data_IF_751921164709
#
_entry.id   IF_751921164709
#
_cell.length_a   1.000
_cell.length_b   1.000
_cell.length_c   1.000
_cell.angle_alpha   90.00
_cell.angle_beta   90.00
_cell.angle_gamma   90.00
#
_symmetry.space_group_name_H-M   'P 1'
#
loop_
_entity.id
_entity.type
_entity.pdbx_description
1 polymer ?
#
# COMPACT_ATOMS: atom_id res chain seq x y z
N UNK A 1 20.56 4.59 7.76
CA UNK A 1 20.85 5.49 8.26
C UNK A 1 20.97 7.23 7.35
N UNK A 2 21.97 6.82 6.30
CA UNK A 2 22.41 7.50 5.48
C UNK A 2 20.92 8.11 3.96
N UNK A 3 20.19 6.82 4.28
CA UNK A 3 19.13 7.14 3.25
C UNK A 3 18.26 8.11 4.00
N UNK A 4 18.24 8.09 5.50
CA UNK A 4 17.24 8.73 5.65
C UNK A 4 17.57 10.34 5.94
N UNK A 5 18.92 10.84 6.22
CA UNK A 5 19.36 11.67 6.25
C UNK A 5 19.40 12.78 4.72
N UNK A 6 19.34 11.55 3.92
CA UNK A 6 19.37 12.24 2.48
C UNK A 6 18.02 12.36 2.02
N UNK A 7 17.10 11.72 3.05
CA UNK A 7 15.80 11.86 2.28
C UNK A 7 15.13 13.06 3.09
N UNK A 8 15.59 13.63 4.18
CA UNK A 8 15.68 14.30 5.05
C UNK A 8 15.93 16.28 4.00
N UNK A 9 17.20 15.82 4.08
CA UNK A 9 17.73 17.17 3.19
C UNK A 9 16.68 17.52 2.09
N UNK A 10 16.44 16.04 0.96
CA UNK A 10 15.58 16.60 0.02
C UNK A 10 14.64 17.29 -0.25
N UNK A 11 13.83 16.55 0.65
CA UNK A 11 12.35 16.59 1.32
C UNK A 11 12.51 18.38 2.22
N UNK A 12 13.77 18.75 2.28
CA UNK A 12 14.08 20.40 2.76
C UNK A 12 12.95 20.17 4.36
N UNK A 13 13.24 19.37 4.67
CA UNK A 13 12.53 18.62 6.24
C UNK A 13 13.09 18.10 7.33
N UNK A 14 12.81 18.25 8.67
CA UNK A 14 13.22 17.66 9.66
C UNK A 14 12.97 16.77 10.42
N UNK A 15 11.62 16.16 9.84
CA UNK A 15 11.14 15.19 9.92
C UNK A 15 10.38 13.92 8.81
N UNK A 16 9.79 13.23 9.25
CA UNK A 16 9.21 12.21 8.55
C UNK A 16 7.93 11.66 9.09
N UNK A 17 6.48 11.72 8.73
CA UNK A 17 5.72 11.15 8.87
C UNK A 17 5.76 9.39 9.38
N UNK A 18 5.81 9.18 8.51
CA UNK A 18 5.87 7.56 8.07
C UNK A 18 6.96 7.12 6.90
N UNK A 19 7.84 6.76 7.83
CA UNK A 19 9.20 6.13 7.03
C UNK A 19 9.14 4.49 7.12
N UNK A 20 9.39 3.98 5.87
CA UNK A 20 8.52 2.52 4.94
C UNK A 20 9.95 2.17 4.81
N UNK A 21 10.14 0.56 5.24
CA UNK A 21 11.09 -0.21 5.42
C UNK A 21 10.51 -0.98 3.41
N UNK A 22 11.38 -0.12 2.72
CA UNK A 22 11.00 -0.75 1.16
C UNK A 22 10.99 -2.18 0.84
N UNK A 23 10.05 -3.17 0.58
CA UNK A 23 10.23 -4.55 0.00
C UNK A 23 11.48 -5.05 0.72
N UNK A 24 11.50 -5.49 1.79
CA UNK A 24 12.47 -6.05 2.30
C UNK A 24 12.07 -7.66 1.83
N UNK A 25 13.26 -8.35 2.13
CA UNK A 25 12.94 -10.08 1.66
C UNK A 25 12.56 -10.73 2.78
N UNK A 26 12.47 -9.88 4.25
CA UNK A 26 11.82 -10.50 5.63
C UNK A 26 11.59 -9.09 6.32
N UNK A 27 10.79 -9.37 7.82
CA UNK A 27 10.65 -8.70 8.47
C UNK A 27 11.48 -8.48 9.31
N UNK A 28 12.19 -7.02 9.11
CA UNK A 28 13.00 -6.35 10.11
C UNK A 28 12.25 -6.29 11.58
N UNK A 29 13.23 -6.49 12.96
CA UNK A 29 12.62 -6.74 14.57
C UNK A 29 13.73 -6.42 14.97
N UNK A 30 13.44 -6.08 16.28
CA UNK A 30 14.26 -5.11 17.20
C UNK A 30 15.49 -6.52 17.52
N UNK A 31 16.32 -5.57 17.53
CA UNK A 31 17.94 -6.53 18.08
C UNK A 31 18.49 -7.68 16.89
N UNK A 32 17.38 -7.77 15.08
CA UNK A 32 17.55 -7.87 14.18
C UNK A 32 19.41 -8.26 13.83
N UNK A 33 19.75 -8.86 13.17
CA UNK A 33 21.62 -8.71 13.33
C UNK A 33 21.69 -7.65 11.72
N UNK A 34 20.72 -7.32 10.62
CA UNK A 34 20.83 -6.58 10.27
C UNK A 34 21.01 -5.04 10.24
N UNK A 35 20.17 -4.93 11.51
CA UNK A 35 20.35 -3.50 12.58
C UNK A 35 19.24 -2.63 11.91
N UNK A 36 18.68 -2.88 11.32
CA UNK A 36 17.53 -2.21 10.54
C UNK A 36 16.58 -1.08 11.39
N UNK A 37 15.41 -2.02 12.23
CA UNK A 37 14.49 -1.81 12.86
C UNK A 37 15.14 -0.56 14.38
N UNK A 38 16.50 -1.19 14.41
CA UNK A 38 16.66 -0.56 15.65
C UNK A 38 17.44 0.31 15.22
N UNK A 39 18.36 0.93 13.99
CA UNK A 39 18.07 2.20 13.59
C UNK A 39 17.14 2.92 13.32
N UNK A 40 16.13 2.36 12.53
CA UNK A 40 14.77 3.36 12.80
C UNK A 40 14.20 3.60 14.12
N UNK A 41 14.17 2.64 14.93
CA UNK A 41 13.47 3.19 16.70
C UNK A 41 14.80 4.39 17.11
N UNK A 42 15.95 4.37 16.41
CA UNK A 42 17.19 5.54 17.02
C UNK A 42 16.38 6.95 16.51
N UNK A 43 16.19 6.94 15.12
CA UNK A 43 15.70 7.69 14.49
C UNK A 43 14.31 8.26 14.47
N UNK A 44 13.37 7.25 15.22
CA UNK A 44 12.27 7.76 16.03
C UNK A 44 11.90 8.78 17.30
N UNK A 45 13.43 7.81 18.37
CA UNK A 45 14.24 8.87 19.40
C UNK A 45 14.08 10.11 19.04
N UNK A 46 15.07 10.28 18.13
CA UNK A 46 15.90 11.79 17.73
C UNK A 46 14.13 12.35 17.11
N UNK A 47 13.20 12.27 17.16
CA UNK A 47 12.10 13.16 16.40
C UNK A 47 12.38 13.00 14.60
N UNK A 48 12.98 12.27 14.70
CA UNK A 48 13.42 12.45 12.79
C UNK A 48 12.41 11.43 11.79
N UNK A 49 11.78 10.89 12.63
CA UNK A 49 10.37 9.64 12.08
C UNK A 49 9.71 10.07 12.97
N UNK A 50 8.09 9.64 12.80
CA UNK A 50 7.67 9.99 13.40
C UNK A 50 6.68 8.04 13.68
N UNK A 51 6.56 7.28 12.25
CA UNK A 51 5.73 6.28 12.47
C UNK A 51 7.02 5.38 11.63
N UNK A 52 6.84 4.20 12.12
CA UNK A 52 7.68 3.24 11.29
C UNK A 52 7.03 2.20 10.39
N UNK A 53 7.42 2.19 9.26
CA UNK A 53 6.02 1.21 8.88
C UNK A 53 6.97 0.10 7.47
N UNK A 54 6.15 -0.56 6.91
CA UNK A 54 6.95 -1.48 5.87
C UNK A 54 5.84 -1.50 4.39
N UNK A 55 6.55 -1.41 3.12
CA UNK A 55 6.16 -1.59 2.09
C UNK A 55 6.51 -3.29 1.88
N UNK A 56 5.68 -3.91 1.38
CA UNK A 56 5.87 -5.20 0.40
C UNK A 56 5.34 -6.04 -0.84
N UNK A 57 5.79 -6.89 -1.15
CA UNK A 57 4.52 -7.48 -2.37
C UNK A 57 4.57 -9.21 -1.84
N UNK A 58 5.13 -9.59 -0.72
CA UNK A 58 5.47 -11.19 -0.50
C UNK A 58 4.41 -11.25 0.81
N UNK A 59 2.84 -12.23 0.70
CA UNK A 59 2.22 -12.07 1.14
C UNK A 59 2.65 -12.62 2.36
N UNK A 60 3.57 -13.50 2.72
CA UNK A 60 4.40 -14.01 4.16
C UNK A 60 5.34 -13.28 4.77
N UNK A 61 5.43 -12.19 4.17
CA UNK A 61 6.33 -11.13 4.77
C UNK A 61 5.10 -9.84 5.65
N UNK A 62 4.42 -9.61 4.56
CA UNK A 62 3.38 -8.80 5.09
C UNK A 62 2.47 -9.21 5.86
N UNK A 63 2.17 -10.48 5.79
CA UNK A 63 1.56 -11.32 7.45
C UNK A 63 1.98 -11.32 8.73
N UNK A 64 3.65 -11.45 8.40
CA UNK A 64 4.67 -11.28 9.49
C UNK A 64 4.98 -9.94 10.34
N UNK A 65 4.76 -9.08 9.12
CA UNK A 65 4.84 -7.46 9.62
C UNK A 65 3.18 -7.25 10.38
N UNK A 66 2.28 -7.86 10.32
CA UNK A 66 0.98 -7.47 11.18
C UNK A 66 0.95 -8.24 12.71
N UNK A 67 1.20 -9.49 12.03
CA UNK A 67 1.47 -10.32 13.27
C UNK A 67 2.85 -10.02 14.27
N UNK A 68 3.73 -9.28 13.95
CA UNK A 68 4.36 -8.73 15.17
C UNK A 68 4.12 -7.30 15.89
N UNK A 69 3.40 -6.78 15.39
CA UNK A 69 2.73 -5.47 16.20
C UNK A 69 3.79 -4.00 15.95
N UNK A 70 4.85 -4.46 15.32
CA UNK A 70 5.85 -3.63 15.01
C UNK A 70 6.06 -2.10 14.42
N UNK A 71 4.91 -2.33 13.67
CA UNK A 71 4.36 -1.45 12.21
C UNK A 71 3.48 -0.39 12.18
N UNK A 72 3.25 0.62 12.05
CA UNK A 72 2.10 1.60 12.50
C UNK A 72 1.21 1.35 10.80
N UNK A 73 1.37 0.74 9.89
CA UNK A 73 1.14 0.75 8.66
C UNK A 73 1.66 -0.50 7.26
N UNK A 74 1.09 -0.89 7.19
CA UNK A 74 1.74 -1.86 5.91
C UNK A 74 1.32 -1.32 4.33
N UNK A 75 2.18 -0.80 3.45
CA UNK A 75 1.49 -1.06 2.20
C UNK A 75 2.26 -2.41 1.18
N UNK A 76 0.50 -2.03 0.54
CA UNK A 76 0.62 -3.64 -0.52
C UNK A 76 -0.37 -3.32 -1.38
N UNK A 77 -0.29 -4.39 -2.91
CA UNK A 77 -0.68 -4.54 -4.40
C UNK A 77 -2.05 -4.13 -3.67
N UNK A 78 -2.95 -3.73 -3.92
CA UNK A 78 -4.28 -3.47 -3.65
C UNK A 78 -5.98 -3.07 -4.64
N UNK A 79 -6.23 -3.73 -5.07
CA UNK A 79 -7.22 -3.08 -6.05
C UNK A 79 -8.21 -4.37 -6.22
N UNK A 80 -9.25 -3.88 -6.96
CA UNK A 80 -10.63 -5.02 -6.89
C UNK A 80 -10.37 -6.10 -7.37
N UNK A 81 -9.13 -6.41 -7.95
CA UNK A 81 -8.62 -7.93 -8.32
C UNK A 81 -8.50 -8.75 -6.83
N UNK A 82 -8.30 -7.87 -5.95
CA UNK A 82 -7.68 -8.48 -4.71
C UNK A 82 -8.45 -10.02 -4.58
N UNK A 83 -7.47 -11.21 -4.16
CA UNK A 83 -8.50 -12.36 -3.61
C UNK A 83 -8.90 -12.21 -2.12
N UNK A 84 -8.63 -13.60 -1.61
CA UNK A 84 -9.06 -13.68 -0.41
C UNK A 84 -8.05 -13.70 0.41
N UNK A 85 -6.82 -13.58 0.50
CA UNK A 85 -5.54 -13.30 1.32
C UNK A 85 -4.95 -11.84 1.27
N UNK A 86 -5.18 -11.07 -0.15
CA UNK A 86 -4.87 -10.02 0.16
C UNK A 86 -6.14 -9.05 1.06
N UNK A 87 -7.33 -9.63 0.89
CA UNK A 87 -8.40 -8.64 1.95
C UNK A 87 -8.26 -9.41 3.21
N UNK A 88 -7.80 -10.49 3.80
CA UNK A 88 -7.12 -11.09 4.91
C UNK A 88 -6.04 -10.10 5.36
N UNK A 89 -4.91 -9.35 4.89
CA UNK A 89 -4.17 -8.21 5.43
C UNK A 89 -5.05 -7.46 5.41
N UNK A 90 -5.71 -6.66 4.69
CA UNK A 90 -6.31 -5.87 4.99
C UNK A 90 -7.43 -5.60 6.93
N UNK A 91 -7.79 -6.53 6.63
CA UNK A 91 -8.37 -7.12 7.88
C UNK A 91 -7.91 -7.36 8.89
N UNK A 92 -6.37 -8.22 8.98
CA UNK A 92 -5.18 -7.89 9.50
C UNK A 92 -4.92 -6.76 10.06
N UNK A 93 -4.72 -5.82 9.35
CA UNK A 93 -4.12 -4.74 9.50
C UNK A 93 -4.85 -3.87 10.50
N UNK A 94 -6.18 -3.75 10.18
CA UNK A 94 -7.62 -3.15 10.82
C UNK A 94 -7.48 -3.70 12.42
N UNK A 95 -7.48 -5.17 12.26
CA UNK A 95 -7.55 -5.72 13.87
C UNK A 95 -6.23 -5.74 14.82
N UNK A 96 -5.45 -5.32 14.20
CA UNK A 96 -4.15 -4.98 14.76
C UNK A 96 -4.04 -3.63 15.19
N UNK A 97 -4.86 -2.78 14.55
CA UNK A 97 -4.55 -1.10 14.68
C UNK A 97 -3.69 -0.33 13.87
N UNK A 98 -2.95 -1.51 12.32
CA UNK A 98 -2.27 -1.09 11.32
C UNK A 98 -3.02 -0.66 10.21
N UNK A 99 -2.45 0.54 9.96
CA UNK A 99 -3.28 1.10 8.97
C UNK A 99 -2.82 0.68 7.43
N UNK A 100 -3.53 0.44 6.74
CA UNK A 100 -3.62 -0.45 5.40
C UNK A 100 -3.48 0.75 4.10
N UNK A 101 -1.89 0.90 3.63
CA UNK A 101 -1.71 1.68 1.98
C UNK A 101 -2.17 0.92 0.98
N UNK A 102 -2.85 1.26 0.20
CA UNK A 102 -3.19 0.50 -1.24
C UNK A 102 -2.32 1.20 -2.46
N UNK A 103 -1.07 -0.09 -2.60
CA UNK A 103 -0.90 0.52 -3.83
C UNK A 103 -0.86 -0.25 -5.40
N UNK A 104 -0.77 0.25 -6.43
CA UNK A 104 -1.46 -0.49 -7.44
C UNK A 104 -2.37 -0.60 -7.26
N UNK A 105 -3.40 0.53 -6.93
CA UNK A 105 -4.98 0.06 -6.92
C UNK A 105 -5.09 0.41 -8.54
N UNK A 106 -5.26 0.53 -9.95
CA UNK A 106 -5.09 -0.03 -11.08
C UNK A 106 -4.74 -1.22 -12.01
N UNK A 107 -4.31 -2.44 -10.88
CA UNK A 107 -3.37 -3.50 -11.21
C UNK A 107 -2.49 -3.34 -12.23
N UNK A 108 -1.75 -2.30 -12.30
CA UNK A 108 -0.44 -2.02 -12.94
C UNK A 108 -0.93 -1.60 -14.55
N UNK A 109 -1.97 -1.21 -14.36
CA UNK A 109 -2.78 -0.78 -16.15
C UNK A 109 -3.40 -1.95 -16.55
N UNK A 110 -3.57 -3.29 -15.52
CA UNK A 110 -4.62 -3.89 -16.22
C UNK A 110 -6.02 -3.12 -15.87
N UNK A 111 -6.51 -2.60 -14.99
CA UNK A 111 -7.31 -1.68 -15.03
C UNK A 111 -7.68 -0.43 -15.71
N UNK A 112 -8.52 -0.19 -16.87
CA UNK A 112 -8.63 0.91 -17.46
C UNK A 112 -9.68 2.42 -16.99
N UNK A 113 -10.86 1.96 -16.13
CA UNK A 113 -11.64 2.82 -15.34
C UNK A 113 -11.33 3.03 -14.03
N UNK A 114 -10.56 4.17 -13.87
CA UNK A 114 -10.04 5.15 -13.07
C UNK A 114 -11.58 4.80 -11.76
N UNK A 115 -12.48 5.70 -12.43
CA UNK A 115 -13.84 5.77 -11.46
C UNK A 115 -14.12 4.71 -10.84
N UNK A 116 -14.17 3.23 -11.34
CA UNK A 116 -14.29 2.03 -10.77
C UNK A 116 -13.65 1.62 -9.89
N UNK A 117 -12.13 1.68 -10.15
CA UNK A 117 -10.96 1.53 -9.32
C UNK A 117 -11.45 2.46 -7.95
N UNK A 118 -11.90 3.66 -8.16
CA UNK A 118 -11.75 4.98 -7.13
C UNK A 118 -13.08 4.06 -6.20
N UNK A 119 -14.50 4.18 -6.72
CA UNK A 119 -15.55 3.92 -6.02
C UNK A 119 -15.25 2.72 -5.49
N UNK A 120 -14.37 1.30 -5.81
CA UNK A 120 -14.52 -0.05 -4.86
C UNK A 120 -13.43 0.29 -3.67
N UNK A 121 -12.51 1.02 -3.57
CA UNK A 121 -11.47 1.67 -2.85
C UNK A 121 -11.83 2.17 -1.68
N UNK A 122 -13.12 3.37 -2.19
CA UNK A 122 -13.63 3.70 -1.73
C UNK A 122 -14.22 3.42 -0.08
N UNK A 123 -15.13 1.75 -0.88
CA UNK A 123 -16.09 1.29 0.46
C UNK A 123 -15.08 0.28 1.21
N UNK A 124 -13.66 0.44 1.25
CA UNK A 124 -12.83 -0.59 1.62
C UNK A 124 -12.59 0.43 3.29
N UNK A 125 -13.18 0.02 4.33
CA UNK A 125 -12.50 0.37 5.45
C UNK A 125 -10.76 0.36 5.95
N UNK A 126 -10.31 0.66 6.70
CA UNK A 126 -8.46 1.13 7.09
C UNK A 126 -7.90 1.13 5.66
N UNK A 127 -8.43 1.48 4.40
CA UNK A 127 -7.20 1.34 3.19
C UNK A 127 -7.19 2.98 2.84
N UNK A 128 -6.05 3.57 2.62
CA UNK A 128 -5.91 4.44 2.12
C UNK A 128 -4.91 4.21 0.98
N UNK A 129 -5.89 4.62 -0.63
CA UNK A 129 -4.87 4.34 -2.05
C UNK A 129 -3.98 5.19 -2.21
N UNK A 130 -2.71 4.61 -2.80
CA UNK A 130 -2.14 5.70 -3.35
C UNK A 130 -1.97 5.23 -4.77
N UNK A 131 -2.01 6.24 -5.80
CA UNK A 131 -2.22 5.92 -6.90
C UNK A 131 -1.04 6.04 -8.20
N UNK A 132 -1.20 5.38 -8.88
CA UNK A 132 0.41 5.46 -10.04
C UNK A 132 -0.70 5.81 -11.25
N UNK A 133 -0.46 7.23 -11.64
CA UNK A 133 -1.16 7.88 -12.42
C UNK A 133 -0.35 7.72 -13.55
N UNK A 134 -0.16 7.25 -15.01
CA UNK A 134 0.26 7.57 -15.90
C UNK A 134 0.09 7.94 -17.21
N UNK A 135 -1.33 8.82 -17.27
CA UNK A 135 -2.10 9.60 -18.13
C UNK A 135 -2.67 10.68 -17.65
N UNK A 136 -2.55 11.81 -17.99
CA UNK A 136 -3.34 13.26 -17.53
C UNK A 136 -5.36 12.57 -17.85
N UNK A 137 -6.15 11.73 -18.23
CA UNK A 137 -7.16 11.19 -18.42
C UNK A 137 -7.49 10.17 -17.18
N UNK A 138 -6.35 9.55 -16.75
CA UNK A 138 -6.81 9.13 -15.12
C UNK A 138 -6.52 9.80 -14.00
N UNK A 139 -5.53 11.13 -14.12
CA UNK A 139 -5.68 11.84 -13.48
C UNK A 139 -6.89 12.75 -13.12
N UNK A 140 -7.35 13.70 -14.60
CA UNK A 140 -8.92 13.75 -14.25
C UNK A 140 -9.89 12.92 -13.71
N UNK A 141 -9.88 11.63 -14.01
CA UNK A 141 -10.51 10.63 -13.15
C UNK A 141 -11.03 10.71 -11.83
N UNK A 142 -9.39 10.58 -11.18
CA UNK A 142 -9.38 10.34 -9.85
C UNK A 142 -9.57 11.87 -8.72
N UNK A 143 -9.30 13.07 -10.00
CA UNK A 143 -10.07 14.92 -9.88
C UNK A 143 -11.61 14.41 -9.73
N UNK A 144 -12.64 14.14 -10.28
CA UNK A 144 -13.44 13.85 -10.75
C UNK A 144 -14.21 13.42 -9.05
N UNK A 145 -13.22 11.91 -8.89
CA UNK A 145 -13.87 11.42 -7.80
C UNK A 145 -14.01 11.88 -6.44
N UNK A 146 -12.52 13.04 -6.13
CA UNK A 146 -12.50 13.81 -5.16
C UNK A 146 -13.43 15.04 -5.00
N UNK A 147 -13.55 15.42 -6.30
CA UNK A 147 -14.97 16.76 -5.90
C UNK A 147 -16.37 15.87 -6.01
N UNK A 148 -17.08 14.87 -6.71
CA UNK A 148 -17.90 14.40 -6.58
C UNK A 148 -17.74 13.26 -5.81
N UNK A 149 -17.65 12.58 -5.00
CA UNK A 149 -17.37 11.64 -4.68
C UNK A 149 -17.58 9.96 -5.65
N UNK A 150 -17.48 8.84 -5.03
CA UNK A 150 -17.09 7.86 -6.15
C UNK A 150 -17.91 6.67 -4.99
N UNK A 151 -19.28 6.80 -5.74
CA UNK A 151 -20.02 5.66 -5.57
C UNK A 151 -19.75 4.74 -6.44
N UNK A 152 -19.75 3.24 -5.31
CA UNK A 152 -19.93 1.97 -6.26
C UNK A 152 -21.89 1.72 -6.61
N UNK A 153 -21.50 1.89 -8.14
CA UNK A 153 -23.06 1.59 -8.60
C UNK A 153 -23.29 0.36 -9.11
N UNK A 154 -23.96 -0.42 -9.57
CA UNK A 154 -23.85 -1.45 -9.63
C UNK A 154 -23.71 -1.78 -11.32
N UNK A 155 -24.15 -0.45 -12.06
CA UNK A 155 -22.75 -0.44 -13.25
C UNK A 155 -21.77 -1.27 -12.70
N UNK A 156 -20.73 -0.60 -11.66
CA UNK A 156 -19.66 -0.73 -11.87
C UNK A 156 -19.04 -1.52 -11.05
N UNK A 157 -20.54 -2.49 -9.81
CA UNK A 157 -20.04 -3.69 -9.71
C UNK A 157 -20.30 -4.74 -10.78
N UNK A 158 -21.13 -4.42 -12.00
CA UNK A 158 -21.09 -5.52 -13.31
C UNK A 158 -19.79 -5.52 -13.67
N UNK A 159 -19.10 -4.00 -13.67
CA UNK A 159 -17.76 -4.21 -14.04
C UNK A 159 -16.35 -4.65 -13.92
N UNK A 160 -16.91 -4.72 -12.33
CA UNK A 160 -15.47 -5.36 -11.13
C UNK A 160 -16.30 -7.13 -11.81
N UNK A 161 -17.43 -7.58 -11.63
CA UNK A 161 -17.34 -9.20 -11.46
C UNK A 161 -16.79 -9.52 -12.96
N UNK A 162 -17.05 -8.55 -14.20
CA UNK A 162 -16.55 -8.71 -15.37
C UNK A 162 -14.86 -9.10 -15.57
N UNK A 163 -14.47 -7.87 -14.70
CA UNK A 163 -12.92 -7.66 -15.02
C UNK A 163 -12.17 -8.55 -14.00
N UNK A 164 -12.92 -9.07 -12.80
CA UNK A 164 -12.51 -10.33 -11.99
C UNK A 164 -12.59 -11.45 -12.88
N UNK A 165 -13.19 -11.96 -13.68
CA UNK A 165 -13.88 -13.28 -14.71
C UNK A 165 -12.58 -13.02 -15.40
N UNK A 166 -12.76 -12.33 -16.42
CA UNK A 166 -11.55 -12.00 -17.67
C UNK A 166 -9.84 -11.82 -16.90
N UNK A 167 -9.83 -11.42 -16.24
CA UNK A 167 -8.40 -11.14 -15.62
C UNK A 167 -7.62 -12.02 -14.03
N UNK A 168 -8.37 -12.92 -13.92
CA UNK A 168 -8.23 -13.25 -12.51
C UNK A 168 -7.11 -14.08 -13.23
N UNK A 169 -5.88 -14.01 -12.41
CA UNK A 169 -4.29 -14.74 -12.64
C UNK A 169 -3.65 -13.83 -13.19
N UNK A 170 -4.35 -12.77 -13.83
CA UNK A 170 -3.45 -11.72 -14.36
C UNK A 170 -2.59 -10.12 -13.87
N UNK A 171 -2.89 -10.83 -12.18
CA UNK A 171 -2.33 -9.60 -11.77
C UNK A 171 -1.27 -9.56 -11.24
N UNK A 172 -0.54 -9.07 -11.68
CA UNK A 172 0.92 -8.82 -11.69
C UNK A 172 1.39 -7.89 -9.77
N UNK A 173 1.94 -8.75 -8.70
CA UNK A 173 2.55 -8.00 -8.10
C UNK A 173 3.56 -7.56 -7.64
N UNK A 174 4.36 -7.89 -8.77
CA UNK A 174 5.42 -7.02 -8.60
C UNK A 174 6.42 -7.59 -7.75
N UNK A 175 6.62 -8.78 -7.42
CA UNK A 175 7.18 -9.47 -6.42
C UNK A 175 8.71 -10.05 -6.89
N UNK A 176 8.92 -9.88 -8.06
CA UNK A 176 10.13 -9.88 -8.58
C UNK A 176 10.57 -11.76 -9.10
N UNK A 177 9.63 -12.42 -8.86
CA UNK A 177 9.66 -13.92 -8.49
C UNK A 177 9.84 -14.56 -10.22
N UNK A 178 9.09 -14.17 -11.27
CA UNK A 178 9.14 -14.00 -12.74
C UNK A 178 9.93 -13.94 -13.40
N UNK A 179 11.01 -12.78 -12.82
CA UNK A 179 12.28 -12.39 -13.34
C UNK A 179 13.64 -12.74 -13.19
#
# INVERSE_FOLDING_TARGET
>A
RKDLETSLRTLETDYIDIYQFHNPAFCPKPGGEDGLYDAALEAKKQGKIRHISITNHRLAVAQEAIDSGLYASLQFPFSYLAGEQELALVEGCRTHGMGFIAMKGMAGGLLRDGLTAAAWMAVQENVVPIWGVQRESELDQFLQCIREGAELTDERRATIERDRRELCGEFCRGCGFCM
#
